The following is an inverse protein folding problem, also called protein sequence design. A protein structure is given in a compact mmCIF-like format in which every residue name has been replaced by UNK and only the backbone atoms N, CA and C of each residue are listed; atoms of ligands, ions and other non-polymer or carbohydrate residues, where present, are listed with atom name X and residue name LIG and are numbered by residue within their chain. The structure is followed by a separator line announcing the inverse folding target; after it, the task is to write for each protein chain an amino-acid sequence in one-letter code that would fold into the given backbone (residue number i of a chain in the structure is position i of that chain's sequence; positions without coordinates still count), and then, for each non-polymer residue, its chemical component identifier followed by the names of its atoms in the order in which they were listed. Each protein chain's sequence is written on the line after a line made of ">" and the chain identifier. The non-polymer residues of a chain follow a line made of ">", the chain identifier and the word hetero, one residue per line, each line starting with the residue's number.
data_IF_651414342200
#
_entry.id   IF_651414342200
#
_cell.length_a   1.000
_cell.length_b   1.000
_cell.length_c   1.000
_cell.angle_alpha   90.00
_cell.angle_beta   90.00
_cell.angle_gamma   90.00
#
_symmetry.space_group_name_H-M   'P 1'
#
loop_
_entity.id
_entity.type
_entity.pdbx_description
1 polymer ?
#
# COMPACT_ATOMS: atom_id res chain seq x y z
N UNK A 1 -6.96 -2.30 22.54
CA UNK A 1 -6.99 -1.01 21.72
C UNK A 1 -8.24 -1.32 20.99
N UNK A 2 -9.07 -0.66 20.86
CA UNK A 2 -10.50 -0.82 19.96
C UNK A 2 -10.38 -0.02 18.71
N UNK A 3 -10.31 -1.15 17.39
CA UNK A 3 -10.28 -0.88 16.54
C UNK A 3 -11.62 -0.72 16.02
N UNK A 4 -12.46 0.38 15.29
CA UNK A 4 -13.27 0.18 14.80
C UNK A 4 -13.10 0.34 13.06
N UNK A 5 -13.60 -1.09 12.42
CA UNK A 5 -12.94 -0.90 10.96
C UNK A 5 -14.16 -0.57 10.19
N UNK A 6 -14.80 0.68 9.96
CA UNK A 6 -15.74 0.92 9.06
C UNK A 6 -15.48 0.00 7.54
N UNK A 7 -15.56 -0.86 7.20
CA UNK A 7 -15.26 -1.63 5.87
C UNK A 7 -16.67 -1.82 4.83
N UNK A 8 -17.41 -0.78 4.10
CA UNK A 8 -17.91 -0.52 2.80
C UNK A 8 -17.47 -1.05 1.72
N UNK A 9 -16.79 -0.17 1.26
CA UNK A 9 -15.72 0.27 -0.44
C UNK A 9 -14.53 -0.55 -0.65
N UNK A 10 -14.16 -1.22 0.85
CA UNK A 10 -12.79 -2.25 0.96
C UNK A 10 -13.27 -3.28 1.82
N UNK A 11 -12.19 -4.88 0.84
CA UNK A 11 -12.46 -5.88 2.01
C UNK A 11 -12.06 -5.48 3.33
N UNK A 12 -12.35 -6.50 4.14
CA UNK A 12 -11.78 -6.32 5.62
C UNK A 12 -10.31 -6.10 5.35
N UNK A 13 -9.60 -6.92 4.47
CA UNK A 13 -8.10 -7.02 5.04
C UNK A 13 -7.17 -5.93 3.95
N UNK A 14 -8.39 -5.22 2.82
CA UNK A 14 -7.63 -4.08 2.43
C UNK A 14 -7.82 -2.82 3.47
N UNK A 15 -9.03 -2.66 4.31
CA UNK A 15 -9.31 -2.00 5.17
C UNK A 15 -8.19 -2.09 6.28
N UNK A 16 -7.47 -3.07 6.55
CA UNK A 16 -6.39 -3.36 7.78
C UNK A 16 -5.01 -3.01 6.96
N UNK A 17 -4.81 -3.14 6.00
CA UNK A 17 -3.92 -2.56 5.40
C UNK A 17 -4.00 -0.99 5.22
N UNK A 18 -5.01 -0.33 4.97
CA UNK A 18 -4.99 0.95 4.90
C UNK A 18 -4.78 1.60 6.41
N UNK A 19 -5.42 0.95 7.09
CA UNK A 19 -5.02 1.26 8.86
C UNK A 19 -3.76 0.93 9.46
N UNK A 20 -2.63 -0.14 9.17
CA UNK A 20 -1.40 -0.42 9.14
C UNK A 20 -0.81 0.68 8.52
N UNK A 21 -1.03 0.77 6.80
CA UNK A 21 -0.56 1.98 6.43
C UNK A 21 -0.08 3.69 7.17
N UNK A 22 -1.77 4.59 7.51
CA UNK A 22 -1.69 5.52 8.12
C UNK A 22 -0.91 5.53 9.88
N UNK A 23 -0.89 4.16 10.34
CA UNK A 23 -0.45 4.07 11.45
C UNK A 23 1.56 3.97 11.37
N UNK A 24 1.67 3.50 10.22
CA UNK A 24 3.43 3.88 10.51
C UNK A 24 3.27 4.18 9.27
N UNK A 25 2.69 6.08 8.81
CA UNK A 25 3.01 6.93 7.96
C UNK A 25 3.84 6.44 6.58
N UNK A 26 2.64 4.86 6.00
CA UNK A 26 3.07 4.71 4.88
C UNK A 26 2.00 5.22 3.98
N UNK A 27 2.93 5.94 2.61
CA UNK A 27 2.00 6.69 1.61
C UNK A 27 2.13 6.32 0.66
N UNK A 28 3.00 5.02 0.18
CA UNK A 28 3.22 3.76 -1.10
C UNK A 28 2.75 2.64 -0.79
N UNK A 29 2.15 2.20 -1.67
CA UNK A 29 1.32 0.84 -2.33
C UNK A 29 1.70 0.44 -2.88
N UNK A 30 2.39 -0.87 -3.49
CA UNK A 30 2.32 -1.36 -4.83
C UNK A 30 1.25 -2.67 -4.55
N UNK A 31 0.43 -2.30 -5.62
CA UNK A 31 -0.83 -3.41 -5.90
C UNK A 31 -1.32 -3.20 -6.84
N UNK A 32 -1.95 -4.53 -7.53
CA UNK A 32 -2.99 -4.83 -8.79
C UNK A 32 -4.20 -4.49 -8.38
N UNK A 33 -4.48 -4.28 -7.20
CA UNK A 33 -5.95 -4.53 -6.84
C UNK A 33 -6.31 -2.95 -6.78
N UNK A 34 -7.51 -2.15 -7.75
CA UNK A 34 -8.02 -1.16 -8.23
C UNK A 34 -8.92 -0.44 -7.17
N UNK A 35 -8.79 -1.38 -6.12
CA UNK A 35 -9.74 -0.52 -4.65
C UNK A 35 -9.09 -0.01 -4.15
N UNK A 36 -7.43 -0.28 -3.80
CA UNK A 36 -6.37 1.31 -3.19
C UNK A 36 -6.22 2.37 -3.98
N UNK A 37 -6.77 2.29 -5.34
CA UNK A 37 -6.66 3.83 -5.98
C UNK A 37 -7.62 4.69 -5.36
N UNK A 38 -8.54 4.34 -4.60
CA UNK A 38 -10.37 5.06 -4.27
C UNK A 38 -9.90 5.41 -2.94
N UNK A 39 -8.64 5.00 -2.03
CA UNK A 39 -8.14 5.60 -0.64
C UNK A 39 -6.90 6.88 -0.82
N UNK A 40 -7.60 7.77 -0.01
CA UNK A 40 -7.27 9.22 0.04
C UNK A 40 -5.55 8.91 0.74
N UNK A 41 -5.24 9.65 0.88
CA UNK A 41 -3.83 10.17 1.27
C UNK A 41 -2.44 8.42 1.14
N UNK A 42 -2.89 7.48 0.26
CA UNK A 42 -2.10 6.36 -0.64
C UNK A 42 -1.71 6.92 -1.88
N UNK A 43 -0.64 6.18 -2.27
CA UNK A 43 -0.12 6.08 -3.73
C UNK A 43 0.18 4.96 -4.07
N UNK A 44 -0.72 4.51 -5.14
CA UNK A 44 -0.92 3.01 -5.43
C UNK A 44 0.41 3.71 -7.02
N UNK A 45 1.14 2.11 -6.58
CA UNK A 45 2.09 2.14 -8.16
C UNK A 45 1.64 0.76 -8.61
N UNK A 46 1.92 0.88 -10.04
CA UNK A 46 2.27 -0.30 -10.47
C UNK A 46 3.55 -0.68 -10.83
N UNK A 47 4.84 0.21 -10.43
CA UNK A 47 6.46 0.28 -11.33
C UNK A 47 7.00 -1.43 -10.05
N UNK A 48 7.14 -1.95 -11.21
CA UNK A 48 8.60 -3.50 -10.89
C UNK A 48 9.84 -2.25 -10.81
N UNK A 49 10.24 -1.79 -9.62
CA UNK A 49 11.45 -1.07 -9.91
C UNK A 49 12.64 -2.49 -9.82
N UNK A 50 12.82 -2.63 -11.62
CA UNK A 50 14.25 -3.25 -11.74
C UNK A 50 15.14 -3.09 -10.92
N UNK A 51 15.67 -3.86 -9.72
CA UNK A 51 16.78 -3.53 -8.79
C UNK A 51 18.07 -3.47 -10.01
N UNK A 52 18.47 -2.52 -10.51
CA UNK A 52 19.61 -2.08 -11.09
C UNK A 52 21.15 -2.58 -10.31
N UNK A 53 21.47 -3.74 -10.39
CA UNK A 53 22.60 -4.89 -9.67
C UNK A 53 23.69 -3.71 -10.44
N UNK A 54 23.94 -3.13 -9.03
CA UNK A 54 25.92 -2.46 -9.65
C UNK A 54 26.13 -3.74 -9.79
N UNK A 55 26.75 -4.09 -11.11
CA UNK A 55 27.95 -4.85 -11.49
C UNK A 55 28.99 -4.16 -11.17
N UNK A 56 29.49 -4.18 -10.03
CA UNK A 56 30.87 -3.42 -9.34
C UNK A 56 31.95 -4.05 -10.32
N UNK A 57 32.57 -2.93 -11.67
CA UNK A 57 33.89 -3.33 -11.75
C UNK A 57 34.81 -3.36 -10.99
N UNK A 58 35.26 -4.72 -11.12
CA UNK A 58 36.86 -4.82 -10.63
C UNK A 58 37.71 -5.67 -11.31
#
# INVERSE_FOLDING_TARGET
>A
MNILIKYHKLSLTDSLIVELMKKNNIIEIISFDSDFDKVDGIIKTHKIKKQKKKIKNK
#
